data_IF_179440833416
#
_entry.id   IF_179440833416
#
_cell.length_a   1.000
_cell.length_b   1.000
_cell.length_c   1.000
_cell.angle_alpha   90.00
_cell.angle_beta   90.00
_cell.angle_gamma   90.00
#
_symmetry.space_group_name_H-M   'P 1'
#
loop_
_entity.id
_entity.type
_entity.pdbx_description
1 polymer ?
#
# COMPACT_ATOMS: atom_id res chain seq x y z
N UNK A 1 0.04 6.40 -10.07
CA UNK A 1 -0.43 7.66 -9.53
C UNK A 1 0.80 7.49 -8.33
N UNK A 2 1.20 8.72 -7.79
CA UNK A 2 2.35 9.01 -6.38
C UNK A 2 0.95 8.55 -4.91
N UNK A 3 1.16 7.43 -4.38
CA UNK A 3 0.85 8.00 -3.04
C UNK A 3 0.81 9.08 -2.48
N UNK A 4 1.96 9.63 -2.38
CA UNK A 4 2.26 10.82 -1.63
C UNK A 4 1.70 12.34 -2.36
N UNK A 5 1.17 11.63 -3.35
CA UNK A 5 0.51 13.03 -4.17
C UNK A 5 -0.94 13.18 -3.68
N UNK A 6 -1.45 11.91 -3.84
CA UNK A 6 -3.00 11.68 -3.49
C UNK A 6 -3.57 12.29 -2.13
N UNK A 7 -2.18 12.07 -0.81
CA UNK A 7 -2.25 12.43 0.45
C UNK A 7 -2.24 13.92 0.29
N UNK A 8 -1.66 14.44 -0.58
CA UNK A 8 -1.01 15.91 -0.36
C UNK A 8 -2.49 16.60 0.04
N UNK A 9 -3.79 16.54 -0.58
CA UNK A 9 -4.83 17.20 -0.72
C UNK A 9 -5.80 16.77 0.89
N UNK A 10 -5.37 15.33 1.26
CA UNK A 10 -6.20 15.53 2.39
C UNK A 10 -6.16 15.75 4.02
N UNK A 11 -7.21 15.99 4.67
CA UNK A 11 -6.79 16.59 6.14
C UNK A 11 -5.97 15.71 6.84
N UNK A 12 -5.57 14.55 6.63
CA UNK A 12 -5.39 13.84 7.75
C UNK A 12 -4.45 12.36 6.50
N UNK A 13 -3.50 13.29 6.27
CA UNK A 13 -2.70 12.56 5.18
C UNK A 13 -1.76 10.57 5.82
N UNK A 14 -1.47 11.10 6.89
CA UNK A 14 -1.23 10.16 7.65
C UNK A 14 -2.01 8.80 7.90
N UNK A 15 -3.03 8.96 7.58
CA UNK A 15 -4.14 7.44 7.70
C UNK A 15 -4.29 6.84 6.63
N UNK A 16 -3.55 7.63 4.71
CA UNK A 16 -3.21 7.01 3.95
C UNK A 16 -2.16 6.05 3.70
N UNK A 17 -2.47 4.92 2.77
CA UNK A 17 -1.67 4.13 2.43
C UNK A 17 -1.93 3.43 0.77
N UNK A 18 -0.97 3.10 0.01
CA UNK A 18 -0.92 1.62 -0.92
C UNK A 18 -1.66 0.97 -0.92
N UNK A 19 -2.54 0.13 -1.41
CA UNK A 19 -2.57 -0.82 -1.73
C UNK A 19 -2.97 -1.28 -2.82
N UNK A 20 -2.45 -2.25 -3.57
CA UNK A 20 -2.26 -2.57 -5.48
C UNK A 20 -2.26 -3.61 -5.17
N UNK A 21 -3.11 -4.69 -6.25
CA UNK A 21 -3.17 -5.42 -6.47
C UNK A 21 -3.22 -6.03 -8.40
N UNK A 22 -2.92 -7.12 -7.84
CA UNK A 22 -2.41 -7.44 -9.72
C UNK A 22 -3.76 -7.91 -10.53
N UNK A 23 -4.12 -7.62 -11.37
CA UNK A 23 -5.63 -8.25 -12.16
C UNK A 23 -4.97 -9.34 -12.62
N UNK A 24 -5.91 -10.84 -12.39
CA UNK A 24 -6.96 -10.86 -12.01
C UNK A 24 -7.03 -11.46 -10.15
N UNK A 25 -7.12 -10.42 -9.77
CA UNK A 25 -7.15 -9.99 -7.67
C UNK A 25 -6.99 -12.06 -7.07
N UNK A 26 -7.88 -12.52 -8.03
CA UNK A 26 -8.06 -13.97 -7.17
C UNK A 26 -6.67 -14.93 -7.12
N UNK A 27 -6.14 -14.97 -8.66
CA UNK A 27 -5.36 -15.75 -8.84
C UNK A 27 -3.86 -15.36 -8.87
N UNK A 28 -3.60 -13.74 -8.56
CA UNK A 28 -2.21 -12.98 -8.03
C UNK A 28 -2.28 -13.29 -6.49
N UNK A 29 -0.52 -13.99 -6.43
CA UNK A 29 -0.51 -14.39 -5.20
C UNK A 29 0.34 -12.69 -4.27
N UNK A 30 0.22 -11.61 -5.44
CA UNK A 30 1.21 -10.68 -4.44
C UNK A 30 0.33 -9.37 -4.43
N UNK A 31 0.07 -9.06 -3.42
CA UNK A 31 -0.16 -7.77 -3.09
C UNK A 31 0.74 -6.63 -2.62
N UNK A 32 0.76 -4.76 -3.50
CA UNK A 32 2.37 -4.12 -2.96
C UNK A 32 1.51 -2.85 -2.05
N UNK A 33 2.50 -2.98 -0.73
CA UNK A 33 1.97 -2.24 0.08
C UNK A 33 2.74 -0.82 0.25
N UNK A 34 2.28 0.32 0.45
CA UNK A 34 3.27 1.68 -0.24
C UNK A 34 2.65 2.53 0.01
N UNK A 35 3.78 3.01 1.76
CA UNK A 35 3.66 4.11 2.45
C UNK A 35 4.21 5.01 1.79
N UNK A 36 3.22 5.91 1.97
CA UNK A 36 3.52 7.57 1.12
C UNK A 36 4.33 8.31 1.84
N UNK A 37 4.76 9.87 1.74
CA UNK A 37 5.75 10.41 2.88
C UNK A 37 5.22 10.59 4.19
N UNK A 38 4.12 10.60 4.33
CA UNK A 38 3.16 11.32 5.45
C UNK A 38 2.76 9.75 6.33
N UNK A 39 2.27 8.74 5.40
CA UNK A 39 2.04 7.80 6.54
C UNK A 39 2.53 7.63 7.39
N UNK A 40 1.76 7.26 8.53
CA UNK A 40 2.20 7.18 9.90
C UNK A 40 2.91 5.57 10.17
N UNK A 41 3.75 5.67 10.96
CA UNK A 41 4.55 4.12 11.32
C UNK A 41 3.42 3.37 12.22
N UNK A 42 4.29 2.02 11.22
CA UNK A 42 3.55 0.56 11.85
C UNK A 42 2.05 0.66 10.92
N UNK A 43 1.27 1.56 10.28
CA UNK A 43 0.36 1.30 9.76
C UNK A 43 0.67 0.18 7.94
N UNK A 44 1.82 0.54 7.60
CA UNK A 44 2.32 -0.53 7.02
C UNK A 44 2.39 -1.93 6.88
N UNK A 45 2.88 -2.26 8.35
CA UNK A 45 2.69 -3.51 8.84
C UNK A 45 1.19 -4.42 9.27
N UNK A 46 0.50 -3.01 9.88
CA UNK A 46 -1.05 -3.45 9.92
C UNK A 46 -1.33 -4.02 9.06
N UNK A 47 -1.32 -3.16 7.44
CA UNK A 47 -1.75 -3.57 6.15
C UNK A 47 -1.38 -4.73 5.91
N UNK A 48 -0.24 -5.35 6.23
CA UNK A 48 0.51 -6.25 5.50
C UNK A 48 0.14 -7.28 6.03
N UNK A 49 -0.21 -7.44 7.56
CA UNK A 49 -0.76 -8.33 8.34
C UNK A 49 -2.14 -8.45 7.32
N UNK A 50 -2.76 -7.97 7.43
CA UNK A 50 -4.50 -7.77 7.00
C UNK A 50 -4.49 -8.34 5.17
N UNK A 51 -3.43 -8.44 4.32
CA UNK A 51 -3.15 -8.94 3.07
C UNK A 51 -2.55 -10.37 3.38
N UNK A 52 -2.00 -10.65 4.52
CA UNK A 52 -1.78 -12.05 4.77
C UNK A 52 -3.06 -12.72 5.17
N UNK A 53 -3.66 -12.48 5.97
CA UNK A 53 -4.82 -13.25 6.21
C UNK A 53 -5.99 -13.55 5.55
N UNK A 54 -5.47 -12.51 4.51
CA UNK A 54 -6.54 -12.47 2.86
C UNK A 54 -5.95 -13.41 2.02
N UNK A 55 -4.86 -14.45 2.36
CA UNK A 55 -4.41 -15.56 1.52
C UNK A 55 -3.09 -14.44 0.49
N UNK A 56 -3.08 -13.32 0.22
CA UNK A 56 -1.99 -12.71 -0.68
C UNK A 56 -0.93 -13.01 0.15
N UNK A 57 0.53 -12.74 -0.61
CA UNK A 57 1.66 -12.14 -0.06
C UNK A 57 1.83 -10.65 -0.16
N UNK A 58 2.21 -9.90 0.81
CA UNK A 58 2.32 -8.83 1.24
C UNK A 58 3.72 -8.37 1.30
N UNK A 59 4.23 -7.52 0.14
CA UNK A 59 5.67 -6.70 -0.16
C UNK A 59 5.07 -5.47 0.16
N UNK A 60 5.83 -4.83 0.84
CA UNK A 60 5.85 -3.46 1.29
C UNK A 60 7.25 -2.60 0.00
N UNK A 61 6.63 -1.62 -1.45
CA UNK A 61 7.73 -0.94 -1.87
C UNK A 61 7.46 0.34 -1.62
N UNK A 62 9.08 1.54 -2.26
CA UNK A 62 8.43 2.92 -2.09
C UNK A 62 7.72 3.38 -2.80
N UNK A 63 7.16 4.63 -2.82
CA UNK A 63 6.69 5.37 -3.32
C UNK A 63 7.01 5.94 -4.71
N UNK A 64 7.49 5.24 -5.33
CA UNK A 64 8.54 5.63 -6.79
C UNK A 64 7.44 5.21 -7.68
N UNK A 65 7.65 5.84 -8.97
CA UNK A 65 6.56 6.03 -10.36
C UNK A 65 6.70 4.20 -10.79
N UNK A 66 5.46 3.44 -10.64
CA UNK A 66 5.14 2.12 -11.53
C UNK A 66 5.01 0.94 -10.66
N UNK A 67 5.83 1.11 -9.14
CA UNK A 67 5.81 0.18 -8.24
C UNK A 67 5.34 -1.82 -8.96
N UNK A 68 7.11 -2.52 -7.97
CA UNK A 68 8.13 -2.34 -7.94
C UNK A 68 8.71 -1.13 -7.69
#
# INVERSE_FOLDING_TARGET
>A
LPVTLIAAGLRQPERLIGLHFFNPVPLMKVAEVIPGARTRPGLAEWLAGTVRASGHTAVTVADTPGFL
#
